data_IF_020986288966
#
_entry.id   IF_020986288966
#
_cell.length_a   1.000
_cell.length_b   1.000
_cell.length_c   1.000
_cell.angle_alpha   90.00
_cell.angle_beta   90.00
_cell.angle_gamma   90.00
#
_symmetry.space_group_name_H-M   'P 1'
#
loop_
_entity.id
_entity.type
_entity.pdbx_description
1 polymer ?
#
# COMPACT_ATOMS: atom_id res chain seq x y z
N UNK A 1 27.05 9.21 16.53
CA UNK A 1 25.56 9.80 16.26
C UNK A 1 24.79 9.37 14.50
N UNK A 2 24.71 8.05 14.91
CA UNK A 2 23.40 7.38 15.64
C UNK A 2 21.94 7.25 15.23
N UNK A 3 21.82 6.74 14.14
CA UNK A 3 20.16 5.97 13.69
C UNK A 3 19.37 7.19 13.58
N UNK A 4 19.63 8.11 12.34
CA UNK A 4 18.62 8.97 12.27
C UNK A 4 18.05 8.08 10.78
N UNK A 5 18.49 6.83 10.15
CA UNK A 5 17.79 5.94 8.88
C UNK A 5 16.57 5.54 8.43
N UNK A 6 16.32 4.86 9.80
CA UNK A 6 15.31 3.82 9.77
C UNK A 6 13.95 4.18 10.32
N UNK A 7 14.05 5.19 11.90
CA UNK A 7 12.59 5.41 12.55
C UNK A 7 12.01 6.54 11.83
N UNK A 8 12.53 7.60 11.01
CA UNK A 8 11.43 8.34 10.63
C UNK A 8 10.43 8.01 9.37
N UNK A 9 10.48 6.99 8.95
CA UNK A 9 10.03 6.16 7.78
C UNK A 9 8.56 5.51 8.31
N UNK A 10 8.45 4.90 9.59
CA UNK A 10 7.01 4.27 9.82
C UNK A 10 6.35 5.34 10.87
N UNK A 11 6.88 6.40 11.44
CA UNK A 11 5.87 7.01 12.22
C UNK A 11 5.08 8.30 11.20
N UNK A 12 5.64 8.85 9.94
CA UNK A 12 5.11 9.47 9.18
C UNK A 12 4.26 8.95 8.25
N UNK A 13 4.12 7.94 8.03
CA UNK A 13 3.32 6.80 7.05
C UNK A 13 1.89 6.92 7.90
N UNK A 14 2.02 6.24 9.54
CA UNK A 14 1.16 6.15 10.19
C UNK A 14 0.31 7.09 10.62
N UNK A 15 0.93 8.39 10.15
CA UNK A 15 0.29 9.83 10.61
C UNK A 15 -0.52 10.61 9.64
N UNK A 16 -0.34 10.12 8.16
CA UNK A 16 -0.82 9.95 7.23
C UNK A 16 -1.83 8.93 6.88
N UNK A 17 -1.88 7.64 6.88
CA UNK A 17 -2.81 7.05 6.67
C UNK A 17 -3.74 7.17 7.81
N UNK A 18 -4.53 7.92 8.02
CA UNK A 18 -6.00 7.76 8.80
C UNK A 18 -6.75 7.41 8.12
N UNK A 19 -8.33 6.87 9.33
CA UNK A 19 -9.15 6.56 8.66
C UNK A 19 -10.02 7.44 8.18
N UNK A 20 -10.77 7.49 7.15
CA UNK A 20 -11.38 8.28 6.05
C UNK A 20 -10.63 9.27 5.52
N UNK A 21 -8.78 9.34 5.98
CA UNK A 21 -7.98 10.19 4.97
C UNK A 21 -8.38 9.59 3.52
N UNK A 22 -7.88 10.80 2.52
CA UNK A 22 -7.25 10.62 1.17
C UNK A 22 -5.51 10.81 1.21
N UNK A 23 -5.57 9.55 0.73
CA UNK A 23 -3.95 9.84 0.66
C UNK A 23 -3.05 9.15 -1.05
N UNK A 24 -2.11 9.85 -1.70
CA UNK A 24 -1.38 9.16 -2.52
C UNK A 24 -0.19 8.87 -2.72
N UNK A 25 -0.82 7.46 -2.73
CA UNK A 25 1.05 6.21 -2.58
C UNK A 25 1.55 5.89 -4.07
N UNK A 26 2.96 6.47 -4.11
CA UNK A 26 3.41 6.63 -5.16
C UNK A 26 4.76 5.24 -5.12
N UNK A 27 5.14 4.77 -6.26
CA UNK A 27 6.27 3.52 -6.21
C UNK A 27 5.76 2.58 -5.03
N UNK A 28 4.68 2.61 -5.52
CA UNK A 28 4.23 0.74 -4.38
C UNK A 28 4.16 -0.58 -4.89
N UNK A 29 4.58 -1.41 -4.76
CA UNK A 29 4.38 -2.68 -4.85
C UNK A 29 3.30 -3.21 -4.32
N UNK A 30 2.50 -4.06 -5.56
CA UNK A 30 2.05 -5.30 -5.16
C UNK A 30 2.60 -6.31 -4.84
N UNK A 31 2.86 -7.25 -3.33
CA UNK A 31 3.24 -8.46 -2.85
C UNK A 31 2.47 -9.46 -3.01
N UNK A 32 2.70 -10.60 -3.42
CA UNK A 32 1.80 -11.76 -2.86
C UNK A 32 1.85 -12.01 -1.79
N UNK A 33 1.08 -12.03 -1.06
CA UNK A 33 1.15 -13.05 0.38
C UNK A 33 0.30 -14.34 0.34
N UNK A 34 0.59 -15.04 0.36
CA UNK A 34 0.13 -16.56 0.71
C UNK A 34 -1.47 -16.80 -0.42
N UNK A 35 -1.19 -16.54 -1.83
CA UNK A 35 -1.89 -16.26 -2.86
C UNK A 35 -2.81 -15.06 -2.71
N UNK A 36 -2.79 -13.88 -2.08
CA UNK A 36 -3.31 -12.99 -1.93
C UNK A 36 -2.88 -11.96 -2.19
N UNK A 37 -2.88 -10.61 -3.09
CA UNK A 37 -2.29 -9.45 -3.05
C UNK A 37 -2.19 -8.21 -1.90
N UNK A 38 -0.92 -7.62 -1.63
CA UNK A 38 -1.38 -6.28 -0.55
C UNK A 38 -0.42 -5.40 -1.46
N UNK A 39 -1.19 -4.17 -1.23
CA UNK A 39 0.12 -3.05 -1.76
C UNK A 39 0.46 -2.95 -0.13
N UNK A 40 1.77 -2.83 -0.87
CA UNK A 40 3.49 -2.34 0.11
C UNK A 40 4.14 -1.19 -0.29
N UNK A 41 4.75 -0.67 0.64
CA UNK A 41 5.59 0.82 0.09
C UNK A 41 6.95 0.43 0.77
N UNK A 42 7.83 0.36 0.08
CA UNK A 42 9.00 0.25 0.03
C UNK A 42 10.15 1.36 0.62
N UNK A 43 11.98 1.57 1.06
CA UNK A 43 12.52 2.32 0.99
C UNK A 43 12.41 3.28 -0.36
N UNK A 44 12.07 3.19 -1.48
CA UNK A 44 11.75 4.24 -2.72
C UNK A 44 10.09 4.42 -2.86
N UNK A 45 9.57 3.83 -2.44
CA UNK A 45 8.08 4.35 -2.00
C UNK A 45 7.60 5.69 -1.32
N UNK A 46 6.30 6.29 -1.43
CA UNK A 46 5.84 7.48 -0.66
C UNK A 46 4.76 7.38 -0.77
N UNK A 47 4.36 7.62 0.37
CA UNK A 47 3.22 8.41 0.99
C UNK A 47 2.65 9.89 1.12
N UNK A 48 2.09 10.48 0.55
CA UNK A 48 1.50 11.83 0.43
C UNK A 48 -0.08 12.34 0.80
N UNK A 49 -0.10 13.02 2.03
CA UNK A 49 -1.96 13.47 2.46
C UNK A 49 -1.69 14.09 1.11
N UNK A 50 -3.92 14.33 0.98
CA UNK A 50 -4.21 14.63 -0.41
C UNK A 50 -5.63 15.06 -0.04
N UNK A 51 -6.23 16.13 -0.82
CA UNK A 51 -7.24 16.31 -1.32
C UNK A 51 -8.20 15.40 -0.60
N UNK A 52 -9.66 15.33 -0.12
CA UNK A 52 -10.90 14.70 -0.60
C UNK A 52 -10.68 14.29 -1.61
N UNK A 53 -11.06 12.45 -1.86
CA UNK A 53 -11.47 11.87 -2.49
C UNK A 53 -12.72 12.11 -3.56
N UNK A 54 -12.81 12.40 -4.61
CA UNK A 54 -13.67 12.56 -5.43
C UNK A 54 -15.00 11.83 -6.17
N UNK A 55 -14.18 10.53 -5.25
CA UNK A 55 -15.31 9.20 -5.95
C UNK A 55 -15.66 8.39 -4.56
N UNK A 56 -16.53 7.20 -4.45
CA UNK A 56 -16.65 6.59 -3.71
C UNK A 56 -16.16 5.16 -3.71
N UNK A 57 -15.29 4.67 -2.45
CA UNK A 57 -14.40 3.34 -2.08
C UNK A 57 -15.41 2.55 -2.88
N UNK A 58 -15.00 1.70 -3.40
CA UNK A 58 -15.33 0.09 -3.83
C UNK A 58 -15.68 -1.36 -2.77
N UNK A 59 -16.04 -0.75 -1.40
CA UNK A 59 -15.95 -1.44 -0.52
C UNK A 59 -15.64 -2.60 -0.41
N UNK A 60 -16.84 -3.46 -1.19
CA UNK A 60 -17.14 -4.98 -1.62
C UNK A 60 -15.95 -5.48 -2.70
N UNK A 61 -15.52 -4.80 -3.30
CA UNK A 61 -14.19 -5.25 -4.08
C UNK A 61 -12.57 -5.21 -3.40
N UNK A 62 -12.59 -6.31 -2.38
CA UNK A 62 -11.21 -6.48 -1.82
C UNK A 62 -10.53 -7.28 -2.53
N UNK A 63 -9.48 -6.68 -2.85
CA UNK A 63 -8.78 -7.58 -3.57
C UNK A 63 -7.95 -8.61 -2.39
N UNK A 64 -7.41 -8.03 -1.32
CA UNK A 64 -6.63 -8.81 -0.53
C UNK A 64 -7.60 -10.09 0.04
N UNK A 65 -8.33 -10.32 -0.28
CA UNK A 65 -9.53 -11.18 0.27
C UNK A 65 -9.16 -12.50 -0.93
N UNK A 66 -8.98 -11.95 -1.86
CA UNK A 66 -9.13 -12.91 -3.36
C UNK A 66 -7.85 -13.21 -3.55
N UNK A 67 -7.94 -14.88 -3.56
CA UNK A 67 -6.77 -15.59 -3.94
C UNK A 67 -6.71 -16.37 -5.62
N UNK A 68 -5.32 -16.16 -5.38
CA UNK A 68 -4.85 -16.30 -7.00
C UNK A 68 -3.47 -17.30 -6.86
N UNK A 69 -4.35 -17.95 -7.85
CA UNK A 69 -3.33 -19.16 -8.24
C UNK A 69 -2.53 -18.95 -8.98
N UNK A 70 -0.75 -19.52 -8.81
CA UNK A 70 0.45 -18.99 -9.94
C UNK A 70 -0.10 -20.11 -11.25
N UNK A 71 -0.26 -19.45 -12.22
CA UNK A 71 -0.33 -20.70 -13.76
C UNK A 71 0.96 -19.90 -14.68
N UNK A 72 1.55 -21.41 -14.58
CA UNK A 72 2.14 -21.34 -15.88
C UNK A 72 1.48 -21.44 -17.30
N UNK A 73 1.79 -20.88 -18.31
CA UNK A 73 1.25 -20.55 -19.38
C UNK A 73 2.85 -21.51 -20.19
N UNK A 74 2.21 -22.77 -20.53
CA UNK A 74 3.36 -23.36 -21.67
C UNK A 74 3.19 -22.48 -22.84
N UNK A 75 4.65 -22.15 -23.28
CA UNK A 75 4.65 -21.63 -24.88
C UNK A 75 4.23 -22.72 -25.68
#
# INVERSE_FOLDING_TARGET
MLAIGLERNLFVTVDVLQPGSTSIIRNANIDMFKGSMRLAVDKWGHVEAAEAANFTVKEDNNLSLVVYELVHVAE
#
